data_IF_488923717810
#
_entry.id   IF_488923717810
#
_cell.length_a   1.000
_cell.length_b   1.000
_cell.length_c   1.000
_cell.angle_alpha   90.00
_cell.angle_beta   90.00
_cell.angle_gamma   90.00
#
_symmetry.space_group_name_H-M   'P 1'
#
loop_
_entity.id
_entity.type
_entity.pdbx_description
1 polymer ?
#
# COMPACT_ATOMS: atom_id res chain seq x y z
N UNK A 1 15.00 -5.98 -5.57
CA UNK A 1 14.00 -7.49 -5.14
C UNK A 1 12.97 -7.23 -6.11
N UNK A 2 12.59 -7.67 -7.19
CA UNK A 2 11.01 -7.27 -7.53
C UNK A 2 10.07 -7.53 -6.68
N UNK A 3 9.45 -6.64 -6.51
CA UNK A 3 8.00 -6.77 -5.82
C UNK A 3 6.68 -7.50 -6.16
N UNK A 4 6.94 -8.49 -5.95
CA UNK A 4 6.08 -9.52 -6.64
C UNK A 4 4.92 -9.54 -6.23
N UNK A 5 4.20 -8.49 -4.96
CA UNK A 5 3.01 -8.32 -4.66
C UNK A 5 2.35 -7.12 -5.12
N UNK A 6 1.44 -6.50 -5.94
CA UNK A 6 0.73 -5.79 -6.30
C UNK A 6 -0.55 -5.49 -5.99
N UNK A 7 -1.11 -4.26 -5.46
CA UNK A 7 -2.20 -3.97 -5.43
C UNK A 7 -3.00 -3.76 -6.69
N UNK A 8 -3.69 -4.02 -6.67
CA UNK A 8 -4.70 -4.38 -8.03
C UNK A 8 -6.43 -4.01 -7.67
N UNK A 9 -7.25 -3.52 -8.62
CA UNK A 9 -8.34 -3.00 -8.47
C UNK A 9 -9.54 -4.19 -9.09
N UNK A 10 -10.67 -4.40 -7.93
CA UNK A 10 -11.40 -5.24 -8.41
C UNK A 10 -13.25 -4.61 -8.00
N UNK A 11 -13.90 -5.56 -8.93
CA UNK A 11 -15.45 -5.35 -8.77
C UNK A 11 -15.98 -5.57 -7.43
N UNK A 12 -16.86 -4.18 -6.89
CA UNK A 12 -16.77 -4.11 -5.52
C UNK A 12 -18.06 -5.18 -5.27
N UNK A 13 -18.02 -6.29 -4.93
CA UNK A 13 -18.96 -7.93 -5.65
C UNK A 13 -18.09 -9.07 -4.40
N UNK A 14 -19.41 -9.58 -4.09
CA UNK A 14 -18.79 -10.96 -3.44
C UNK A 14 -18.24 -11.94 -4.38
N UNK A 15 -18.16 -11.75 -6.05
CA UNK A 15 -17.58 -12.86 -6.47
C UNK A 15 -16.14 -12.93 -6.86
N UNK A 16 -15.36 -11.18 -6.85
CA UNK A 16 -14.39 -11.09 -6.44
C UNK A 16 -13.53 -11.52 -5.33
N UNK A 17 -14.02 -11.54 -4.63
CA UNK A 17 -13.57 -12.41 -3.20
C UNK A 17 -12.97 -13.64 -3.05
N UNK A 18 -11.83 -13.82 -2.90
CA UNK A 18 -11.60 -15.63 -2.53
C UNK A 18 -10.63 -15.95 -1.40
N UNK A 19 -10.72 -17.35 -0.83
CA UNK A 19 -10.41 -17.24 0.16
C UNK A 19 -8.89 -17.06 0.16
N UNK A 20 -7.90 -17.05 -0.23
CA UNK A 20 -6.64 -16.96 -0.51
C UNK A 20 -5.87 -15.80 -0.69
N UNK A 21 -6.54 -14.42 -1.08
CA UNK A 21 -6.06 -13.38 -1.07
C UNK A 21 -6.68 -12.00 0.06
N UNK A 22 -5.62 -11.12 0.37
CA UNK A 22 -6.54 -9.97 1.15
C UNK A 22 -6.99 -8.49 0.11
N UNK A 23 -8.09 -8.19 0.73
CA UNK A 23 -9.14 -7.25 0.14
C UNK A 23 -8.95 -6.21 0.83
N UNK A 24 -9.12 -5.22 0.68
CA UNK A 24 -9.19 -3.54 0.77
C UNK A 24 -10.48 -3.24 0.59
N UNK A 25 -11.50 -3.02 1.09
CA UNK A 25 -12.66 -2.71 0.77
C UNK A 25 -12.56 -0.78 1.22
N UNK A 26 -12.86 -0.13 1.03
CA UNK A 26 -13.20 1.47 1.27
C UNK A 26 -14.69 1.92 1.10
N UNK A 27 -14.77 2.33 1.77
CA UNK A 27 -15.71 2.76 2.07
C UNK A 27 -15.75 4.38 2.99
N UNK A 28 -14.85 5.57 2.58
CA UNK A 28 -13.96 6.46 2.44
C UNK A 28 -13.89 7.01 4.27
N UNK A 29 -14.81 6.68 5.03
CA UNK A 29 -13.91 7.03 6.14
C UNK A 29 -14.00 5.83 6.84
N UNK A 30 -14.59 4.53 6.37
CA UNK A 30 -14.26 3.27 6.85
C UNK A 30 -13.66 2.22 5.70
N UNK A 31 -12.66 1.97 6.25
CA UNK A 31 -11.69 1.00 5.59
C UNK A 31 -11.89 -0.71 5.63
N UNK A 32 -12.17 -1.50 5.20
CA UNK A 32 -12.04 -2.92 5.58
C UNK A 32 -10.75 -3.52 5.10
N UNK A 33 -10.00 -4.43 5.76
CA UNK A 33 -9.05 -5.02 5.46
C UNK A 33 -9.29 -6.54 5.61
N UNK A 34 -9.87 -7.00 4.59
CA UNK A 34 -10.48 -8.36 5.09
C UNK A 34 -9.19 -9.87 4.64
N UNK A 35 -9.37 -10.37 5.57
CA UNK A 35 -7.75 -11.37 5.72
C UNK A 35 -8.73 -12.74 5.89
N UNK A 36 -8.59 -13.65 4.86
CA UNK A 36 -9.72 -14.73 5.34
C UNK A 36 -8.30 -16.25 5.41
N UNK A 37 -8.90 -17.18 5.87
CA UNK A 37 -7.94 -18.20 6.73
C UNK A 37 -7.16 -18.48 5.80
N UNK A 38 -6.97 -18.68 4.63
CA UNK A 38 -5.76 -19.06 3.74
C UNK A 38 -5.50 -18.04 2.73
N UNK A 39 -5.30 -16.58 3.32
CA UNK A 39 -4.46 -15.37 2.94
C UNK A 39 -2.69 -15.77 3.36
N UNK A 40 -2.09 -15.55 2.69
CA UNK A 40 -0.45 -15.63 2.52
C UNK A 40 -0.07 -14.53 3.96
N UNK A 41 0.80 -15.02 4.47
CA UNK A 41 1.35 -13.87 5.55
C UNK A 41 2.03 -12.46 5.38
N UNK A 42 2.30 -12.29 3.62
CA UNK A 42 3.14 -11.54 3.07
C UNK A 42 2.01 -10.65 2.24
N UNK A 43 0.87 -11.15 1.90
CA UNK A 43 -0.50 -10.51 1.39
C UNK A 43 -1.14 -9.56 2.31
N UNK A 44 -1.16 -10.13 4.06
CA UNK A 44 -1.76 -9.54 5.03
C UNK A 44 -0.74 -8.17 5.50
N UNK A 45 0.61 -8.36 5.61
CA UNK A 45 1.68 -7.74 5.61
C UNK A 45 1.32 -6.20 5.04
N UNK A 46 1.24 -6.85 3.60
CA UNK A 46 0.88 -5.75 2.83
C UNK A 46 -0.14 -5.30 2.52
N UNK A 47 -1.55 -5.69 2.80
CA UNK A 47 -2.88 -5.01 2.65
C UNK A 47 -2.52 -4.29 3.84
N UNK A 48 -2.69 -4.48 5.23
CA UNK A 48 -2.55 -3.99 6.29
C UNK A 48 -1.28 -2.79 5.98
N UNK A 49 -0.22 -2.51 5.12
CA UNK A 49 0.75 -1.38 5.03
C UNK A 49 -0.25 -0.43 4.26
N UNK A 50 -0.74 -0.79 3.18
CA UNK A 50 -1.59 -0.20 1.95
C UNK A 50 -2.81 0.55 2.94
N UNK A 51 -3.62 -0.39 3.60
CA UNK A 51 -4.88 0.29 4.38
C UNK A 51 -4.34 1.66 5.28
N UNK A 52 -2.92 1.35 5.99
CA UNK A 52 -2.71 2.28 6.90
C UNK A 52 -1.93 3.93 5.69
N UNK A 53 -1.02 3.67 4.69
CA UNK A 53 -0.95 4.53 3.82
C UNK A 53 -2.43 5.33 3.46
N UNK A 54 -3.69 4.56 3.18
CA UNK A 54 -4.93 5.21 2.43
C UNK A 54 -5.37 6.35 3.79
N UNK A 55 -5.36 5.63 4.57
CA UNK A 55 -5.47 6.08 5.89
C UNK A 55 -4.81 7.32 6.33
N UNK A 56 -3.15 7.38 6.80
CA UNK A 56 -2.63 8.55 7.59
C UNK A 56 -1.48 8.98 6.33
N UNK A 57 -1.48 8.41 4.91
CA UNK A 57 -1.05 9.86 3.85
C UNK A 57 -2.09 10.40 2.98
N UNK A 58 -2.86 9.54 2.47
CA UNK A 58 -3.43 10.11 1.29
C UNK A 58 -4.86 10.92 2.46
N UNK A 59 -5.49 10.10 3.91
CA UNK A 59 -6.97 10.97 4.45
C UNK A 59 -6.14 11.34 5.44
N UNK A 60 -4.99 11.60 5.81
CA UNK A 60 -4.90 12.15 7.19
C UNK A 60 -5.24 11.88 8.62
N UNK A 61 -5.25 10.44 8.72
CA UNK A 61 -5.85 9.57 10.17
C UNK A 61 -6.68 10.07 9.87
N UNK A 62 -7.97 10.46 9.49
CA UNK A 62 -9.60 10.39 9.25
C UNK A 62 -9.99 8.94 9.51
N UNK A 63 -10.12 8.17 8.34
CA UNK A 63 -10.78 6.57 8.36
C UNK A 63 -10.45 5.90 9.45
N UNK A 64 -11.31 5.09 10.14
CA UNK A 64 -11.03 4.23 10.96
C UNK A 64 -10.75 2.50 9.80
N UNK A 65 -10.10 1.64 10.30
CA UNK A 65 -9.68 0.69 9.79
C UNK A 65 -9.87 -0.20 10.25
N UNK A 66 -10.89 -1.32 9.86
CA UNK A 66 -11.02 -2.35 10.49
C UNK A 66 -10.63 -3.54 9.77
N UNK A 67 -9.95 -4.45 10.57
CA UNK A 67 -8.94 -5.37 9.96
C UNK A 67 -10.13 -6.59 11.01
N UNK A 68 -10.29 -7.16 9.76
CA UNK A 68 -11.66 -8.72 9.75
C UNK A 68 -10.81 -9.77 9.17
N UNK A 69 -9.86 -10.62 10.45
CA UNK A 69 -8.91 -11.53 10.54
C UNK A 69 -9.64 -12.60 11.08
N UNK A 70 -9.98 -12.79 12.21
CA UNK A 70 -10.34 -14.31 13.01
C UNK A 70 -12.07 -14.19 12.98
N UNK A 71 -13.00 -12.71 12.49
CA UNK A 71 -13.79 -12.04 12.03
C UNK A 71 -14.12 -12.45 11.22
N UNK A 72 -13.53 -12.83 9.70
CA UNK A 72 -13.51 -12.01 8.37
C UNK A 72 -14.95 -12.88 8.08
N UNK A 73 -15.65 -13.55 8.21
CA UNK A 73 -17.39 -13.93 7.73
C UNK A 73 -18.52 -13.34 8.56
N UNK A 74 -18.16 -12.38 9.92
CA UNK A 74 -19.23 -12.22 10.99
C UNK A 74 -19.43 -10.59 10.77
N UNK A 75 -18.96 -9.50 10.12
CA UNK A 75 -18.91 -8.35 10.18
C UNK A 75 -19.93 -8.07 9.06
N UNK A 76 -21.43 -7.77 9.89
CA UNK A 76 -22.24 -7.35 9.02
C UNK A 76 -22.36 -5.85 8.17
N UNK A 77 -21.78 -4.90 8.46
CA UNK A 77 -21.68 -3.87 7.59
C UNK A 77 -20.84 -3.78 6.41
N UNK A 78 -19.24 -4.66 6.25
CA UNK A 78 -18.84 -5.39 5.30
C UNK A 78 -19.66 -6.32 4.25
N UNK A 79 -20.44 -7.30 4.74
CA UNK A 79 -21.14 -8.54 4.36
C UNK A 79 -22.33 -7.81 3.72
N UNK A 80 -22.71 -6.52 4.08
CA UNK A 80 -23.95 -5.91 3.62
C UNK A 80 -23.68 -4.98 2.14
N UNK A 81 -22.42 -4.45 2.30
CA UNK A 81 -21.89 -4.15 1.34
C UNK A 81 -21.63 -5.34 -0.13
N UNK A 82 -21.08 -6.69 0.43
CA UNK A 82 -20.87 -7.62 -0.61
C UNK A 82 -21.77 -8.28 -0.90
N UNK A 83 -23.43 -7.83 -0.71
CA UNK A 83 -24.91 -8.68 -1.20
C UNK A 83 -24.96 -9.44 -0.32
N UNK A 84 -24.36 -9.58 0.92
CA UNK A 84 -25.02 -10.56 2.01
C UNK A 84 -24.07 -11.71 2.84
N UNK A 85 -24.23 -11.88 4.03
CA UNK A 85 -23.52 -13.12 4.71
C UNK A 85 -23.81 -14.19 3.93
N UNK A 86 -25.01 -14.65 3.09
CA UNK A 86 -25.51 -15.98 2.70
C UNK A 86 -24.49 -15.96 1.38
N UNK A 87 -23.18 -15.00 1.27
CA UNK A 87 -22.55 -15.43 0.20
C UNK A 87 -21.09 -16.05 0.79
N UNK A 88 -21.19 -15.85 1.38
CA UNK A 88 -19.51 -16.70 2.46
C UNK A 88 -19.44 -17.92 1.89
N UNK A 89 -20.32 -18.79 1.52
CA UNK A 89 -20.40 -20.04 1.18
C UNK A 89 -20.05 -20.20 -0.20
N UNK A 90 -19.96 -19.15 -0.96
CA UNK A 90 -19.45 -19.07 -2.30
C UNK A 90 -18.74 -18.88 -2.74
N UNK A 91 -17.54 -18.59 -1.96
CA UNK A 91 -16.28 -17.87 -1.66
C UNK A 91 -15.35 -19.31 -2.73
N UNK A 92 -14.65 -18.57 -3.33
CA UNK A 92 -13.72 -19.48 -4.07
C UNK A 92 -12.08 -19.89 -2.89
N UNK A 93 -11.96 -20.88 -2.85
CA UNK A 93 -11.14 -21.33 -2.25
C UNK A 93 -9.57 -20.83 -2.77
N UNK A 94 -8.32 -20.92 -2.03
CA UNK A 94 -7.02 -19.73 -2.39
C UNK A 94 -6.61 -20.74 -3.47
N UNK A 95 -7.18 -22.18 -4.15
CA UNK A 95 -6.47 -22.67 -5.34
C UNK A 95 -7.15 -22.51 -6.43
N UNK A 96 -8.42 -22.38 -6.33
CA UNK A 96 -9.92 -21.95 -7.05
C UNK A 96 -9.32 -20.22 -7.81
N UNK A 97 -8.93 -19.33 -6.89
CA UNK A 97 -8.67 -18.42 -7.27
C UNK A 97 -7.26 -17.61 -7.87
N UNK A 98 -6.90 -18.65 -8.63
CA UNK A 98 -5.71 -18.34 -9.52
C UNK A 98 -4.34 -18.32 -8.81
N UNK A 99 -3.18 -18.77 -9.07
CA UNK A 99 -2.25 -19.01 -9.20
C UNK A 99 -1.25 -17.58 -9.40
N UNK A 100 -0.62 -17.12 -8.40
CA UNK A 100 0.17 -15.65 -8.48
C UNK A 100 1.07 -15.15 -9.72
N UNK A 101 2.09 -16.35 -10.29
CA UNK A 101 2.65 -16.16 -10.35
C UNK A 101 2.47 -16.09 -12.47
N UNK A 102 2.06 -16.96 -12.79
CA UNK A 102 1.10 -16.22 -13.81
C UNK A 102 0.81 -15.32 -14.32
N UNK A 103 -0.20 -14.69 -13.65
CA UNK A 103 -1.14 -13.67 -13.10
C UNK A 103 0.18 -12.32 -13.39
N UNK A 104 0.93 -12.19 -12.32
CA UNK A 104 1.95 -11.25 -12.62
C UNK A 104 2.52 -11.04 -13.87
N UNK A 105 2.91 -12.65 -14.40
CA UNK A 105 4.17 -11.95 -15.63
C UNK A 105 3.25 -11.37 -16.53
N UNK A 106 2.10 -11.67 -16.49
CA UNK A 106 1.12 -11.43 -18.09
C UNK A 106 0.67 -10.07 -17.46
N UNK A 107 0.13 -9.70 -16.76
CA UNK A 107 0.09 -8.39 -16.10
C UNK A 107 0.97 -7.27 -16.09
N UNK A 108 1.93 -7.73 -16.24
CA UNK A 108 3.65 -6.99 -15.91
C UNK A 108 3.72 -6.42 -17.71
N UNK A 109 3.51 -7.22 -18.71
CA UNK A 109 3.36 -7.02 -19.96
C UNK A 109 2.40 -6.07 -20.95
N UNK A 110 1.86 -6.01 -20.04
CA UNK A 110 0.18 -5.04 -20.27
C UNK A 110 0.32 -3.51 -19.32
N UNK A 111 1.58 -3.08 -19.21
CA UNK A 111 1.37 -1.87 -18.34
C UNK A 111 1.83 -0.73 -19.60
N UNK A 112 1.10 0.46 -19.54
CA UNK A 112 1.95 1.10 -20.31
C UNK A 112 1.89 2.51 -20.03
N UNK A 113 2.85 3.26 -20.61
CA UNK A 113 3.27 4.74 -20.21
C UNK A 113 2.93 5.55 -21.46
N UNK A 114 1.82 6.19 -21.47
CA UNK A 114 1.99 7.21 -22.39
C UNK A 114 2.53 8.75 -21.89
N UNK A 115 2.84 9.41 -22.55
CA UNK A 115 3.03 11.33 -22.54
C UNK A 115 2.36 12.10 -23.36
N UNK A 116 2.11 12.98 -22.77
CA UNK A 116 1.32 14.14 -23.19
C UNK A 116 2.12 15.04 -23.08
N UNK A 117 2.37 15.85 -24.37
CA UNK A 117 3.61 16.97 -24.48
C UNK A 117 3.41 18.10 -25.45
N UNK A 118 3.19 19.48 -25.10
CA UNK A 118 2.91 20.02 -26.63
C UNK A 118 4.35 20.89 -27.29
N UNK A 119 5.70 20.44 -26.80
CA UNK A 119 6.73 20.26 -27.24
C UNK A 119 7.20 21.08 -29.14
N UNK A 120 6.33 20.29 -29.69
CA UNK A 120 6.38 20.25 -31.59
C UNK A 120 5.42 21.49 -32.05
N UNK A 121 5.01 22.44 -30.58
CA UNK A 121 3.66 23.38 -30.89
C UNK A 121 2.43 22.96 -30.97
N UNK A 122 2.51 21.59 -31.21
CA UNK A 122 0.69 21.54 -30.80
C UNK A 122 0.76 19.85 -29.66
N UNK A 123 -0.31 19.71 -29.29
CA UNK A 123 -0.50 18.65 -28.12
C UNK A 123 -0.64 17.56 -28.88
N UNK A 124 0.22 16.16 -28.73
CA UNK A 124 0.70 14.94 -28.56
C UNK A 124 0.59 14.03 -27.92
N UNK A 125 -0.10 12.66 -28.03
CA UNK A 125 -0.10 11.87 -27.13
C UNK A 125 0.62 10.62 -27.72
N UNK A 126 1.88 10.06 -26.81
CA UNK A 126 2.66 9.35 -27.44
C UNK A 126 2.64 8.13 -26.71
N UNK A 127 3.55 6.93 -27.05
CA UNK A 127 3.79 5.95 -25.97
C UNK A 127 4.97 5.48 -25.80
N UNK A 128 5.66 6.17 -24.56
CA UNK A 128 6.50 5.99 -24.06
C UNK A 128 6.83 4.39 -23.44
N UNK A 129 6.42 3.88 -23.18
CA UNK A 129 7.10 2.51 -22.57
C UNK A 129 5.54 1.47 -22.74
N UNK A 130 5.96 0.13 -22.46
CA UNK A 130 5.20 -1.21 -22.62
C UNK A 130 6.22 -2.22 -21.40
N UNK A 131 5.45 -2.80 -20.29
CA UNK A 131 6.15 -3.82 -19.38
C UNK A 131 7.26 -3.14 -18.45
N UNK A 132 7.83 -1.87 -18.44
CA UNK A 132 8.86 -1.67 -17.44
C UNK A 132 8.44 0.08 -17.38
N UNK A 133 7.92 0.26 -16.49
CA UNK A 133 7.72 1.46 -16.43
C UNK A 133 8.67 2.22 -15.01
N UNK A 134 9.36 3.47 -15.34
CA UNK A 134 10.53 3.68 -14.60
C UNK A 134 10.02 4.71 -14.46
N UNK A 135 10.39 5.63 -12.96
CA UNK A 135 10.30 7.00 -12.78
C UNK A 135 10.50 7.76 -13.43
N UNK A 136 11.98 7.62 -13.62
CA UNK A 136 12.94 8.30 -14.39
C UNK A 136 12.50 8.80 -16.01
N UNK A 137 11.17 8.62 -16.22
CA UNK A 137 10.70 8.36 -17.80
C UNK A 137 9.67 9.75 -17.39
N UNK A 138 9.21 10.15 -16.30
CA UNK A 138 8.18 10.93 -15.81
C UNK A 138 8.99 12.62 -15.90
N UNK A 139 9.08 13.31 -16.87
CA UNK A 139 9.30 14.77 -17.03
C UNK A 139 8.56 15.90 -16.59
N UNK A 140 9.18 16.65 -15.19
CA UNK A 140 8.55 17.79 -14.91
C UNK A 140 7.71 18.49 -15.52
N UNK A 141 7.68 18.77 -16.70
CA UNK A 141 7.56 19.47 -17.95
C UNK A 141 5.96 19.52 -18.44
N UNK A 142 5.48 17.76 -18.27
CA UNK A 142 4.96 17.09 -18.85
C UNK A 142 3.58 16.01 -17.93
N UNK A 143 2.74 16.02 -18.91
CA UNK A 143 2.16 15.18 -18.14
C UNK A 143 2.01 13.87 -18.61
N UNK A 144 1.49 12.71 -18.02
CA UNK A 144 1.71 11.57 -18.37
C UNK A 144 0.57 10.52 -17.80
N UNK A 145 0.29 9.17 -18.50
CA UNK A 145 -0.77 8.50 -18.57
C UNK A 145 -0.44 7.18 -18.35
N UNK A 146 -0.21 6.48 -17.07
CA UNK A 146 0.13 5.22 -16.49
C UNK A 146 -1.14 4.49 -17.06
N UNK A 147 -0.92 3.19 -17.28
CA UNK A 147 -2.29 2.19 -17.67
C UNK A 147 -1.11 1.23 -16.84
N UNK A 148 -1.74 1.06 -15.33
CA UNK A 148 -1.59 -0.52 -14.80
C UNK A 148 -2.03 -1.51 -14.55
N UNK A 149 -2.52 -1.81 -16.20
CA UNK A 149 -3.54 -2.74 -16.41
C UNK A 149 -5.22 -3.05 -15.47
N UNK A 150 -4.80 -3.63 -14.20
CA UNK A 150 -5.74 -4.06 -13.24
C UNK A 150 -5.52 -3.05 -11.94
N UNK A 151 -4.32 -2.69 -11.64
CA UNK A 151 -3.92 -1.42 -11.10
C UNK A 151 -4.75 -0.10 -11.60
N UNK A 152 -5.55 -0.25 -11.88
CA UNK A 152 -6.27 1.58 -12.37
C UNK A 152 -5.26 2.00 -13.52
N UNK A 153 -5.82 3.07 -13.58
CA UNK A 153 -5.23 4.18 -15.00
C UNK A 153 -4.90 5.26 -13.71
N UNK A 154 -3.76 5.72 -13.99
CA UNK A 154 -3.22 7.26 -13.39
C UNK A 154 -2.67 8.49 -14.39
N UNK A 155 -3.16 9.48 -13.93
CA UNK A 155 -2.29 10.66 -14.58
C UNK A 155 -1.48 11.43 -13.78
N UNK A 156 -0.25 11.34 -14.51
CA UNK A 156 0.83 12.09 -13.42
C UNK A 156 0.58 13.15 -14.07
N UNK A 157 0.96 14.21 -13.40
CA UNK A 157 0.82 15.65 -13.58
C UNK A 157 2.21 16.59 -12.98
N UNK A 158 3.30 17.06 -14.06
CA UNK A 158 4.31 17.53 -13.61
C UNK A 158 4.02 18.85 -13.31
N UNK A 159 5.04 19.16 -12.24
CA UNK A 159 4.70 20.80 -11.90
C UNK A 159 4.77 21.84 -13.04
N UNK A 160 5.50 21.31 -14.56
CA UNK A 160 5.96 22.30 -15.94
C UNK A 160 5.04 22.03 -16.25
N UNK A 161 4.14 21.18 -16.29
CA UNK A 161 3.02 20.90 -17.80
C UNK A 161 1.81 22.40 -17.58
N UNK A 162 1.50 22.07 -18.88
CA UNK A 162 0.75 23.12 -19.17
C UNK A 162 -0.51 22.94 -19.20
N UNK A 163 -1.70 23.85 -18.94
CA UNK A 163 -2.70 23.78 -18.46
C UNK A 163 -3.45 22.49 -19.94
N UNK A 164 -3.07 22.83 -20.76
CA UNK A 164 -3.61 22.17 -22.15
C UNK A 164 -3.22 20.72 -21.90
N UNK A 165 -1.95 20.46 -21.75
CA UNK A 165 -1.60 19.39 -21.58
C UNK A 165 -2.26 18.31 -20.33
N UNK A 166 -2.23 18.58 -19.14
CA UNK A 166 -3.32 18.93 -18.19
C UNK A 166 -4.76 18.24 -18.22
N UNK A 167 -5.10 19.57 -19.37
CA UNK A 167 -6.55 18.77 -19.71
C UNK A 167 -6.84 17.55 -20.50
N UNK A 168 -5.61 17.43 -21.48
CA UNK A 168 -5.57 16.68 -22.53
C UNK A 168 -5.70 15.40 -21.89
N UNK A 169 -4.40 14.97 -21.03
CA UNK A 169 -4.30 14.20 -20.39
C UNK A 169 -5.30 13.82 -19.25
N UNK A 170 -6.06 14.52 -18.60
CA UNK A 170 -6.68 14.08 -17.98
C UNK A 170 -8.38 13.13 -19.19
N UNK A 171 -8.28 13.96 -20.16
CA UNK A 171 -9.56 13.93 -21.18
C UNK A 171 -9.18 12.22 -21.83
N UNK A 172 -7.90 12.33 -22.22
CA UNK A 172 -7.52 11.20 -22.74
C UNK A 172 -7.38 10.09 -21.94
N UNK A 173 -7.31 10.28 -20.96
CA UNK A 173 -7.44 8.86 -19.69
C UNK A 173 -8.54 8.43 -19.43
N UNK A 174 -9.60 9.23 -19.93
CA UNK A 174 -11.33 8.18 -19.66
C UNK A 174 -11.83 8.07 -21.00
N UNK A 175 -10.96 8.72 -21.90
CA UNK A 175 -11.06 7.96 -23.56
C UNK A 175 -10.84 6.54 -23.34
N UNK A 176 -9.37 6.86 -23.56
CA UNK A 176 -8.56 5.60 -23.13
C UNK A 176 -9.15 4.45 -22.33
N UNK A 177 -9.70 4.16 -21.37
CA UNK A 177 -10.66 3.55 -20.58
C UNK A 177 -11.72 2.52 -21.47
N UNK A 178 -12.29 3.75 -22.28
CA UNK A 178 -13.64 3.30 -23.00
C UNK A 178 -12.89 2.33 -24.60
N UNK A 179 -11.63 3.09 -25.19
CA UNK A 179 -11.07 2.47 -26.35
C UNK A 179 -10.64 0.99 -26.10
N UNK A 180 -9.90 0.87 -24.65
CA UNK A 180 -9.41 -0.15 -24.18
C UNK A 180 -10.29 -1.11 -24.01
N UNK A 181 -11.53 -1.05 -23.70
CA UNK A 181 -13.06 -2.00 -23.07
C UNK A 181 -12.33 -2.45 -21.64
N UNK A 182 -11.62 -1.49 -21.01
CA UNK A 182 -11.58 -1.68 -19.55
C UNK A 182 -13.06 -1.47 -18.80
N UNK A 183 -12.64 -2.52 -17.62
CA UNK A 183 -13.87 -2.52 -16.76
C UNK A 183 -14.23 -1.10 -16.04
N UNK A 184 -15.69 -1.05 -16.06
CA UNK A 184 -16.56 -0.03 -15.89
C UNK A 184 -15.85 0.69 -14.35
N UNK A 185 -15.30 -0.51 -13.48
CA UNK A 185 -14.93 0.23 -12.42
C UNK A 185 -13.40 0.75 -12.52
N UNK A 186 -12.56 0.62 -13.32
CA UNK A 186 -11.70 1.22 -13.83
C UNK A 186 -11.49 2.67 -13.38
N UNK A 187 -11.08 3.52 -12.18
CA UNK A 187 -11.15 4.39 -12.37
C UNK A 187 -9.96 5.55 -12.61
N UNK A 188 -9.90 6.83 -13.17
CA UNK A 188 -8.64 7.50 -13.85
C UNK A 188 -8.58 8.19 -12.28
N UNK A 189 -6.82 7.99 -11.69
CA UNK A 189 -6.47 8.35 -10.85
C UNK A 189 -5.66 9.53 -11.40
N UNK A 190 -5.80 10.98 -10.21
CA UNK A 190 -4.82 12.03 -11.00
C UNK A 190 -3.54 11.62 -9.76
N UNK A 191 -2.39 11.92 -9.95
CA UNK A 191 -1.15 12.10 -9.43
C UNK A 191 -0.61 13.40 -9.68
N UNK A 192 0.01 13.96 -8.31
CA UNK A 192 0.83 15.50 -8.73
C UNK A 192 2.12 14.83 -8.19
N UNK A 193 3.00 15.74 -9.11
CA UNK A 193 4.68 15.88 -8.88
C UNK A 193 5.04 15.57 -7.49
N UNK A 194 5.55 14.48 -7.12
CA UNK A 194 5.83 15.15 -5.24
C UNK A 194 5.37 14.28 -4.41
N UNK A 195 3.74 14.30 -4.91
CA UNK A 195 2.59 13.59 -3.94
C UNK A 195 2.53 11.85 -4.33
N UNK A 196 3.18 11.16 -4.76
CA UNK A 196 2.88 9.99 -5.62
C UNK A 196 2.57 9.03 -4.63
N UNK A 197 0.86 8.81 -4.62
CA UNK A 197 0.53 7.72 -3.51
C UNK A 197 1.31 6.20 -3.62
N UNK A 198 1.16 5.62 -2.65
CA UNK A 198 1.82 4.29 -2.61
C UNK A 198 1.18 3.23 -3.84
N UNK A 199 0.29 3.26 -4.36
CA UNK A 199 -1.17 2.95 -5.52
C UNK A 199 -0.17 3.19 -6.99
N UNK A 200 0.34 4.39 -6.79
CA UNK A 200 0.96 4.70 -8.43
C UNK A 200 2.78 4.14 -8.29
N UNK A 201 3.26 4.15 -7.27
CA UNK A 201 4.65 3.83 -6.96
C UNK A 201 4.77 2.60 -7.08
N UNK A 202 4.24 1.72 -6.35
CA UNK A 202 4.26 0.17 -6.86
C UNK A 202 4.94 -0.16 -8.03
N UNK A 203 4.26 0.70 -8.98
CA UNK A 203 3.90 -0.28 -10.43
C UNK A 203 5.37 0.58 -10.73
N UNK A 204 6.71 1.16 -10.69
CA UNK A 204 8.09 1.64 -11.05
C UNK A 204 8.79 0.82 -10.78
N UNK A 205 9.54 -0.08 -11.41
CA UNK A 205 10.51 -0.93 -11.45
C UNK A 205 12.00 0.19 -10.53
N UNK A 206 12.32 0.89 -10.46
CA UNK A 206 13.29 1.35 -9.83
C UNK A 206 12.80 2.90 -9.01
N UNK A 207 11.76 2.52 -8.29
CA UNK A 207 11.35 3.16 -7.00
C UNK A 207 12.19 2.99 -5.92
N UNK A 208 13.10 4.01 -5.61
CA UNK A 208 13.74 4.48 -4.34
C UNK A 208 12.54 5.06 -3.40
N UNK A 209 12.16 4.74 -2.36
CA UNK A 209 11.79 5.81 -2.07
C UNK A 209 12.52 7.11 -1.69
N UNK A 210 11.73 8.34 -2.17
CA UNK A 210 12.19 9.46 -1.71
C UNK A 210 12.60 9.84 -0.85
N UNK A 211 12.58 9.20 0.49
CA UNK A 211 13.32 9.36 1.75
C UNK A 211 14.77 8.72 1.76
N UNK A 212 15.42 9.46 1.09
CA UNK A 212 17.18 9.33 1.96
C UNK A 212 17.06 9.05 3.45
N UNK A 213 17.75 7.93 3.97
CA UNK A 213 17.46 7.73 4.51
C UNK A 213 17.93 8.74 6.14
N UNK A 214 16.98 9.47 6.62
CA UNK A 214 17.13 10.09 8.08
C UNK A 214 17.44 8.85 9.04
N UNK A 215 18.80 8.50 9.31
CA UNK A 215 19.13 7.31 10.15
C UNK A 215 17.89 6.95 11.22
N UNK A 216 17.51 5.66 10.29
CA UNK A 216 16.29 4.71 11.46
C UNK A 216 16.86 4.51 12.55
N UNK A 217 16.21 5.12 13.98
CA UNK A 217 16.66 4.32 15.22
C UNK A 217 15.78 3.82 15.65
N UNK A 218 15.77 2.76 15.55
CA UNK A 218 14.65 1.94 16.15
C UNK A 218 14.48 2.29 17.53
N UNK A 219 13.18 2.20 17.89
CA UNK A 219 12.62 3.04 19.32
C UNK A 219 11.56 1.73 19.95
N UNK A 220 11.80 1.50 21.00
CA UNK A 220 11.07 0.73 22.04
C UNK A 220 10.07 1.51 22.71
N UNK A 221 9.03 1.19 22.77
CA UNK A 221 7.91 2.13 23.68
C UNK A 221 7.63 0.32 24.82
N UNK A 222 7.57 0.69 26.37
CA UNK A 222 6.64 -0.43 26.99
C UNK A 222 5.14 0.50 27.52
N UNK A 223 4.14 -0.24 27.42
CA UNK A 223 2.76 0.67 27.62
C UNK A 223 2.61 -0.25 29.28
N UNK A 224 1.95 0.08 29.98
CA UNK A 224 1.35 -0.28 31.32
C UNK A 224 0.33 0.24 32.24
N UNK A 225 -0.23 -0.45 32.66
CA UNK A 225 -1.71 0.52 33.18
C UNK A 225 -1.86 -0.30 34.42
N UNK A 226 -0.55 -1.31 35.28
CA UNK A 226 -0.35 -1.52 36.46
C UNK A 226 -0.70 -0.64 37.59
N UNK A 227 -0.71 0.72 37.26
CA UNK A 227 -0.95 2.28 38.11
C UNK A 227 -2.37 2.69 38.08
N UNK A 228 -2.68 1.98 37.47
CA UNK A 228 -4.68 2.49 37.37
C UNK A 228 -4.26 3.58 36.17
N UNK A 229 -3.18 4.14 35.66
CA UNK A 229 -3.22 4.93 34.72
C UNK A 229 -2.11 4.70 33.49
N UNK A 230 -2.29 4.00 32.45
CA UNK A 230 -1.97 3.91 31.35
C UNK A 230 -0.44 5.13 30.96
N UNK A 231 0.72 4.37 31.09
CA UNK A 231 1.66 4.95 30.96
C UNK A 231 2.43 4.52 29.93
N UNK A 232 3.15 5.30 28.77
CA UNK A 232 3.99 4.70 27.61
C UNK A 232 4.96 5.38 28.02
N UNK A 233 6.46 4.72 27.98
CA UNK A 233 7.96 4.73 28.25
C UNK A 233 8.63 4.52 27.46
N UNK A 234 10.10 5.10 26.79
CA UNK A 234 10.51 4.50 25.93
C UNK A 234 11.97 3.62 26.37
N UNK A 235 11.92 2.52 26.27
CA UNK A 235 13.27 2.19 26.55
C UNK A 235 14.28 2.06 25.88
N UNK A 236 15.12 2.76 25.99
CA UNK A 236 16.53 2.46 25.76
C UNK A 236 17.77 1.70 25.87
N UNK A 237 18.32 1.49 25.31
CA UNK A 237 19.39 0.28 25.30
C UNK A 237 19.40 -1.23 25.72
N UNK A 238 18.09 -1.21 24.79
CA UNK A 238 17.55 -3.09 25.35
C UNK A 238 18.60 -4.10 24.48
N UNK A 239 19.04 -5.18 25.46
CA UNK A 239 20.17 -6.45 24.86
C UNK A 239 19.40 -7.69 24.98
N UNK A 240 19.01 -8.13 23.91
CA UNK A 240 18.67 -10.11 24.02
C UNK A 240 19.34 -10.52 24.71
N UNK A 241 19.21 -11.13 26.34
CA UNK A 241 20.14 -11.72 26.57
C UNK A 241 19.10 -13.12 26.37
N UNK A 242 19.90 -14.08 25.70
CA UNK A 242 19.50 -15.25 25.21
C UNK A 242 19.39 -16.60 26.74
N UNK A 243 18.87 -16.45 27.50
CA UNK A 243 18.91 -17.52 28.54
C UNK A 243 18.42 -18.96 28.18
N UNK A 244 19.40 -20.06 28.02
CA UNK A 244 18.61 -21.27 27.22
C UNK A 244 18.62 -22.02 28.94
N UNK A 245 17.47 -21.87 29.27
CA UNK A 245 17.06 -23.37 30.62
C UNK A 245 15.95 -23.84 30.04
N UNK A 246 15.88 -25.10 30.28
CA UNK A 246 15.22 -26.10 29.65
C UNK A 246 13.57 -25.69 30.27
N UNK A 247 12.93 -26.12 29.66
CA UNK A 247 10.98 -26.15 29.39
C UNK A 247 10.55 -25.28 29.71
N UNK A 248 10.29 -24.24 29.19
CA UNK A 248 9.21 -23.09 29.06
C UNK A 248 10.00 -21.89 28.30
N UNK A 249 8.94 -21.70 27.07
CA UNK A 249 9.11 -20.16 26.54
C UNK A 249 8.70 -19.32 27.08
N UNK A 250 8.74 -18.57 28.10
CA UNK A 250 8.46 -17.80 28.66
C UNK A 250 9.95 -16.31 28.76
N UNK A 251 9.52 -15.28 27.58
CA UNK A 251 10.48 -14.34 27.45
C UNK A 251 10.33 -13.44 28.11
N UNK A 252 11.18 -13.16 29.29
CA UNK A 252 11.89 -12.47 30.42
C UNK A 252 13.03 -10.90 29.81
N UNK A 253 12.24 -10.03 29.80
CA UNK A 253 13.30 -8.89 29.54
C UNK A 253 13.36 -8.69 30.89
N UNK A 254 14.53 -8.06 31.43
CA UNK A 254 15.07 -7.64 31.90
C UNK A 254 15.94 -6.29 32.20
N UNK A 255 15.45 -5.24 33.02
CA UNK A 255 16.14 -4.05 32.47
C UNK A 255 17.58 -3.68 33.27
N UNK A 256 18.67 -3.67 32.50
CA UNK A 256 19.97 -3.79 32.90
C UNK A 256 20.42 -2.69 33.75
N UNK A 257 20.15 -2.65 34.91
CA UNK A 257 20.59 -1.18 35.90
C UNK A 257 22.60 -0.92 35.13
N UNK A 258 22.09 0.08 34.57
CA UNK A 258 23.85 1.04 34.22
C UNK A 258 24.12 1.65 35.67
N UNK A 259 24.97 1.28 36.21
CA UNK A 259 25.83 1.29 37.71
C UNK A 259 26.39 2.84 36.94
N UNK A 260 25.96 4.04 37.52
CA UNK A 260 27.05 5.04 36.88
C UNK A 260 28.16 5.14 38.21
N UNK A 261 29.59 4.94 37.63
CA UNK A 261 30.94 5.51 38.91
C UNK A 261 30.47 7.04 39.14
N UNK A 262 30.65 7.06 40.53
CA UNK A 262 30.71 8.53 40.67
C UNK A 262 32.34 9.03 40.87
N UNK A 263 32.81 9.70 39.99
CA UNK A 263 33.83 10.67 39.74
C UNK A 263 33.97 12.04 40.51
N UNK A 264 34.67 11.73 42.38
CA UNK A 264 34.82 12.83 42.50
C UNK A 264 36.06 13.71 42.33
N UNK A 265 35.80 15.36 42.21
CA UNK A 265 36.68 15.84 42.17
C UNK A 265 36.78 16.72 43.54
N UNK A 266 38.21 16.56 44.03
CA UNK A 266 38.55 17.27 44.77
C UNK A 266 39.78 19.00 44.70
N UNK A 267 38.87 19.48 44.84
CA UNK A 267 39.79 20.87 45.18
C UNK A 267 40.41 20.92 46.56
N UNK A 268 41.21 21.29 46.91
CA UNK A 268 42.45 22.25 47.70
C UNK A 268 43.05 23.20 47.51
#
# INVERSE_FOLDING_TARGET
MQNLFRNVKVACEHDSLNLGDVFILDCELDLYVWMPPESGRLERIKGMSQAKSIRDEERNGKPKVHVLDLDWNKNDAFWKIMGGKQNVSKLKSAEAGGADENFWRTNKQQITLWRVCDESGKIEVTKISEGDFKYDQLESKDAFILDASNGGVYVWIGKGCTKEERAKAVNWANDYIDIQGKPEWTQVIRVMEGAEPASFTQWSTSWQDGNAAYGFQPKLFQCSDESGKLSIEEIANFTQEVRCWCNCRNVVMQKKRVLHGIIHWNFS
#
